data_IF_371710302039
#
_entry.id   IF_371710302039
#
_cell.length_a   1.000
_cell.length_b   1.000
_cell.length_c   1.000
_cell.angle_alpha   90.00
_cell.angle_beta   90.00
_cell.angle_gamma   90.00
#
_symmetry.space_group_name_H-M   'P 1'
#
loop_
_entity.id
_entity.type
_entity.pdbx_description
1 polymer ?
#
# COMPACT_ATOMS: atom_id res chain seq x y z
N UNK A 1 -2.84 2.57 -5.28
CA UNK A 1 -3.97 0.98 -4.63
C UNK A 1 -3.66 2.38 -3.08
N UNK A 2 -5.12 2.89 -2.92
CA UNK A 2 -5.13 3.03 -1.65
C UNK A 2 -5.07 2.01 -0.79
N UNK A 3 -4.31 1.67 -0.32
CA UNK A 3 -4.08 1.14 1.06
C UNK A 3 -4.45 1.78 2.22
N UNK A 4 -4.87 1.14 3.23
CA UNK A 4 -4.12 2.15 4.44
C UNK A 4 -3.23 1.45 5.37
N UNK A 5 -2.06 1.84 4.39
CA UNK A 5 -0.75 1.39 4.65
C UNK A 5 -0.33 2.23 6.43
N UNK A 6 -0.32 1.42 7.41
CA UNK A 6 -0.15 1.48 8.66
C UNK A 6 0.93 2.31 8.83
N UNK A 7 0.99 3.22 10.36
CA UNK A 7 1.84 4.42 10.44
C UNK A 7 2.79 3.87 11.25
N UNK A 8 3.14 2.26 11.28
CA UNK A 8 3.71 1.02 11.61
C UNK A 8 5.18 0.14 10.85
N UNK A 9 5.93 -0.10 10.78
CA UNK A 9 6.83 -1.16 10.05
C UNK A 9 5.46 -2.78 10.40
N UNK A 10 5.70 -2.90 9.07
CA UNK A 10 5.01 -4.54 9.09
C UNK A 10 6.05 -5.33 9.43
N UNK A 11 5.66 -6.58 9.90
CA UNK A 11 5.69 -7.56 10.68
C UNK A 11 5.66 -8.78 9.79
N UNK A 12 6.23 -10.28 9.75
CA UNK A 12 5.97 -11.06 8.95
C UNK A 12 4.48 -11.44 9.16
N UNK A 13 3.99 -11.93 8.07
CA UNK A 13 2.08 -12.09 7.90
C UNK A 13 1.45 -10.95 8.42
N UNK A 14 2.06 -9.50 8.68
CA UNK A 14 0.76 -8.65 9.07
C UNK A 14 0.05 -8.51 7.13
N UNK A 15 -1.08 -8.11 7.52
CA UNK A 15 -1.42 -7.30 5.97
C UNK A 15 -1.35 -6.14 5.60
N UNK A 16 -0.56 -6.00 4.58
CA UNK A 16 -0.16 -4.85 4.01
C UNK A 16 -1.03 -3.41 3.26
N UNK A 17 -2.29 -4.46 2.88
CA UNK A 17 -3.69 -3.92 2.47
C UNK A 17 -4.61 -4.51 2.57
N UNK A 18 -6.00 -4.05 2.89
CA UNK A 18 -7.22 -5.21 2.82
C UNK A 18 -7.79 -5.42 1.40
N UNK A 19 -8.80 -5.72 1.50
CA UNK A 19 -9.30 -6.47 -0.07
C UNK A 19 -9.72 -4.98 -1.01
N UNK A 20 -9.21 -4.90 -2.04
CA UNK A 20 -9.45 -3.82 -2.83
C UNK A 20 -9.82 -4.18 -4.39
N UNK A 21 -11.09 -3.21 -4.71
CA UNK A 21 -11.76 -3.99 -6.15
C UNK A 21 -10.75 -3.34 -7.24
N UNK A 22 -10.68 -4.40 -7.87
CA UNK A 22 -9.64 -4.25 -9.15
C UNK A 22 -10.99 -3.29 -10.32
N UNK A 23 -10.70 -2.28 -10.56
CA UNK A 23 -11.61 -1.67 -11.06
C UNK A 23 -11.31 -1.86 -13.08
N UNK A 24 -12.81 -1.92 -13.50
CA UNK A 24 -12.52 -2.16 -14.80
C UNK A 24 -12.61 -3.83 -15.05
N UNK A 25 -12.26 -4.96 -14.29
CA UNK A 25 -11.95 -6.27 -14.12
C UNK A 25 -13.24 -6.88 -13.75
N UNK A 26 -13.91 -7.57 -15.41
CA UNK A 26 -15.15 -8.05 -15.38
C UNK A 26 -15.51 -9.63 -15.50
N UNK A 27 -14.49 -10.18 -15.11
CA UNK A 27 -13.78 -11.71 -15.82
C UNK A 27 -12.63 -12.01 -16.94
N UNK A 28 -12.88 -13.33 -16.57
CA UNK A 28 -11.54 -13.77 -17.68
C UNK A 28 -10.48 -14.24 -16.83
N UNK A 29 -9.06 -13.93 -17.31
CA UNK A 29 -7.92 -14.56 -16.34
C UNK A 29 -7.07 -13.48 -16.47
N UNK A 30 -6.22 -13.19 -15.28
CA UNK A 30 -4.82 -13.11 -14.89
C UNK A 30 -3.93 -14.00 -14.99
N UNK A 31 -3.16 -13.15 -16.19
CA UNK A 31 -1.77 -14.21 -16.56
C UNK A 31 -0.56 -13.37 -16.35
N UNK A 32 -0.59 -12.31 -16.07
CA UNK A 32 0.95 -11.63 -15.15
C UNK A 32 0.20 -10.19 -13.94
N UNK A 33 1.06 -10.08 -13.57
CA UNK A 33 1.09 -9.26 -12.19
C UNK A 33 2.42 -8.60 -12.37
N UNK A 34 2.30 -7.23 -12.26
CA UNK A 34 3.71 -6.32 -12.29
C UNK A 34 3.22 -5.57 -10.77
N UNK A 35 4.01 -5.83 -9.70
CA UNK A 35 4.36 -5.13 -8.26
C UNK A 35 4.99 -4.29 -8.68
N UNK A 36 5.07 -3.08 -8.39
CA UNK A 36 6.04 -1.88 -8.25
C UNK A 36 6.10 -1.11 -6.56
N UNK A 37 7.00 -0.70 -6.46
CA UNK A 37 7.06 -0.36 -4.75
C UNK A 37 7.97 0.47 -4.63
N UNK A 38 7.60 1.70 -4.51
CA UNK A 38 8.53 3.23 -3.86
C UNK A 38 9.20 2.92 -3.12
N UNK A 39 10.61 3.57 -3.77
CA UNK A 39 11.65 3.68 -2.09
C UNK A 39 11.11 5.12 -1.45
N UNK A 40 11.69 4.71 -0.32
CA UNK A 40 12.05 5.90 0.99
C UNK A 40 13.06 6.91 0.77
N UNK A 41 13.02 7.99 1.44
CA UNK A 41 14.50 8.60 1.76
C UNK A 41 15.65 8.41 0.67
N UNK A 42 14.81 8.88 -0.27
CA UNK A 42 15.89 8.10 -1.79
C UNK A 42 16.63 7.15 -1.60
N UNK A 43 16.49 6.09 -1.78
CA UNK A 43 16.47 5.26 -1.86
C UNK A 43 15.22 3.64 -2.02
N UNK A 44 15.30 2.86 -2.67
CA UNK A 44 14.64 1.46 -3.03
C UNK A 44 14.39 1.04 -1.35
N UNK A 45 13.36 0.41 -1.29
CA UNK A 45 12.94 -0.32 -0.07
C UNK A 45 13.93 -1.48 -0.11
N UNK A 46 14.63 -2.14 0.84
CA UNK A 46 14.82 -3.33 1.37
C UNK A 46 13.69 -4.39 1.23
N UNK A 47 13.70 -4.64 0.40
CA UNK A 47 12.25 -5.71 -0.04
C UNK A 47 12.28 -7.45 0.80
N UNK A 48 11.02 -7.17 1.34
CA UNK A 48 10.42 -8.80 1.70
C UNK A 48 9.62 -9.05 0.37
N UNK A 49 9.46 -10.98 0.80
CA UNK A 49 8.44 -11.21 -0.16
C UNK A 49 7.08 -10.75 0.26
N UNK A 50 6.46 -10.61 -0.95
CA UNK A 50 4.87 -10.18 -0.24
C UNK A 50 3.72 -11.13 -1.37
N UNK A 51 2.90 -11.32 -0.41
CA UNK A 51 2.22 -12.57 -1.00
C UNK A 51 0.53 -11.93 -1.30
N UNK A 52 -0.06 -12.16 -2.77
CA UNK A 52 -1.00 -11.13 -2.90
C UNK A 52 -2.27 -12.40 -3.08
N UNK A 53 -3.04 -11.82 -2.52
CA UNK A 53 -4.23 -13.23 -2.31
C UNK A 53 -5.24 -12.49 -3.29
N UNK A 54 -6.03 -12.84 -4.07
CA UNK A 54 -7.29 -12.39 -4.79
C UNK A 54 -8.34 -13.57 -4.93
N UNK A 55 -9.19 -12.55 -5.14
CA UNK A 55 -10.74 -13.26 -4.78
C UNK A 55 -11.58 -12.37 -5.38
N UNK A 56 -13.08 -13.26 -5.58
CA UNK A 56 -13.54 -12.91 -6.79
C UNK A 56 -14.69 -12.61 -5.76
N UNK A 57 -16.34 -12.06 -6.40
CA UNK A 57 -17.02 -11.46 -5.95
C UNK A 57 -17.91 -11.51 -4.20
N UNK A 58 -18.22 -10.86 -4.20
CA UNK A 58 -18.75 -11.19 -2.36
C UNK A 58 -17.93 -10.88 -1.44
N UNK A 59 -16.64 -10.40 -1.60
CA UNK A 59 -15.96 -9.93 -0.08
C UNK A 59 -17.42 -9.64 1.04
N UNK A 60 -16.94 -10.19 2.08
CA UNK A 60 -17.90 -10.43 3.50
C UNK A 60 -17.50 -8.68 4.04
N UNK A 61 -18.51 -7.81 3.97
CA UNK A 61 -18.79 -7.16 4.60
C UNK A 61 -18.52 -7.21 5.69
N UNK A 62 -18.24 -6.43 6.50
CA UNK A 62 -18.79 -6.32 8.25
C UNK A 62 -20.30 -6.73 8.33
N UNK A 63 -21.18 -5.81 7.84
CA UNK A 63 -22.36 -5.92 7.46
C UNK A 63 -23.41 -7.30 7.27
N UNK A 64 -22.50 -8.19 6.83
CA UNK A 64 -22.55 -9.23 6.10
C UNK A 64 -22.27 -10.68 7.86
N UNK A 65 -22.08 -10.04 8.37
CA UNK A 65 -21.43 -10.73 9.93
C UNK A 65 -20.01 -11.80 8.94
N UNK A 66 -19.58 -11.24 7.88
CA UNK A 66 -18.15 -11.12 7.45
C UNK A 66 -17.16 -10.39 7.51
N UNK A 67 -15.94 -10.47 7.92
CA UNK A 67 -15.27 -9.30 8.32
C UNK A 67 -13.99 -9.46 7.74
N UNK A 68 -13.44 -8.22 7.30
CA UNK A 68 -12.33 -7.87 6.25
C UNK A 68 -11.24 -8.55 6.83
N UNK A 69 -10.50 -8.79 5.83
CA UNK A 69 -9.12 -9.54 6.41
C UNK A 69 -8.34 -8.08 7.43
N UNK A 70 -8.76 -7.01 7.47
CA UNK A 70 -8.12 -6.09 8.61
C UNK A 70 -9.26 -5.86 9.17
N UNK A 71 -9.30 -6.22 10.71
CA UNK A 71 -10.66 -5.92 11.21
C UNK A 71 -9.66 -4.64 12.37
N UNK A 72 -8.44 -4.61 13.20
CA UNK A 72 -8.34 -3.86 13.69
C UNK A 72 -6.54 -3.68 12.73
N UNK A 73 -6.37 -2.67 12.75
CA UNK A 73 -4.84 -1.84 12.41
C UNK A 73 -3.84 -2.06 13.59
N UNK A 74 -2.63 -3.02 13.45
CA UNK A 74 -2.35 -3.99 12.45
C UNK A 74 -2.36 -4.83 12.93
N UNK A 75 -3.05 -6.14 12.04
CA UNK A 75 -3.69 -7.25 11.73
C UNK A 75 -3.02 -8.02 11.44
N UNK A 76 -2.50 -9.15 12.02
CA UNK A 76 -1.78 -10.84 11.19
C UNK A 76 -2.55 -11.54 10.73
N UNK A 77 -2.42 -12.14 9.63
CA UNK A 77 -3.32 -13.25 8.76
C UNK A 77 -3.00 -14.34 9.89
N UNK A 78 -4.31 -14.65 10.26
CA UNK A 78 -4.60 -15.37 11.01
C UNK A 78 -4.32 -15.50 12.62
N UNK A 79 -4.32 -14.36 12.86
CA UNK A 79 -4.43 -14.21 14.54
C UNK A 79 -5.98 -13.92 14.68
N UNK A 80 -6.64 -14.42 16.19
CA UNK A 80 -7.64 -14.64 16.65
C UNK A 80 -8.66 -13.81 17.13
N UNK A 81 -9.24 -13.15 16.23
CA UNK A 81 -9.89 -11.90 15.98
C UNK A 81 -10.02 -11.04 14.50
N UNK A 82 -8.83 -11.77 14.06
CA UNK A 82 -8.34 -11.27 12.60
C UNK A 82 -9.46 -12.23 11.47
N UNK A 83 -9.81 -11.38 10.65
CA UNK A 83 -10.91 -11.82 9.74
C UNK A 83 -10.93 -13.30 9.03
N UNK A 84 -10.14 -13.60 9.26
CA UNK A 84 -9.34 -14.49 8.40
C UNK A 84 -9.83 -16.10 9.23
N UNK A 85 -10.18 -15.74 10.21
CA UNK A 85 -10.62 -16.72 10.54
C UNK A 85 -12.45 -17.37 10.62
N UNK A 86 -12.88 -16.45 9.63
CA UNK A 86 -14.23 -16.35 9.28
C UNK A 86 -14.61 -17.17 8.00
N UNK A 87 -14.77 -18.57 7.85
CA UNK A 87 -15.02 -19.80 6.71
C UNK A 87 -15.09 -19.63 5.67
N UNK A 88 -16.22 -18.17 5.55
CA UNK A 88 -16.64 -18.09 4.20
C UNK A 88 -15.52 -16.95 3.38
N UNK A 89 -14.32 -16.60 3.65
CA UNK A 89 -13.52 -16.00 2.74
C UNK A 89 -12.88 -17.34 1.89
N UNK A 90 -12.31 -17.84 2.27
CA UNK A 90 -11.88 -19.20 2.06
C UNK A 90 -12.36 -19.26 0.13
N UNK A 91 -13.60 -19.60 0.88
CA UNK A 91 -14.42 -20.18 -0.65
C UNK A 91 -14.48 -19.14 -2.02
N UNK A 92 -14.08 -17.82 -1.67
CA UNK A 92 -13.79 -16.74 -2.98
C UNK A 92 -12.69 -16.19 -2.88
N UNK A 93 -11.93 -17.16 -2.31
CA UNK A 93 -10.02 -17.16 -2.79
C UNK A 93 -10.11 -17.36 -4.19
N UNK A 94 -9.90 -16.89 -5.53
CA UNK A 94 -9.71 -17.49 -6.46
C UNK A 94 -8.05 -18.29 -7.14
N UNK A 95 -6.79 -17.62 -6.23
CA UNK A 95 -5.75 -17.08 -6.91
C UNK A 95 -4.73 -17.12 -5.30
N UNK A 96 -3.68 -17.42 -5.72
CA UNK A 96 -2.34 -16.77 -4.38
C UNK A 96 -1.36 -17.01 -5.09
N UNK A 97 -0.80 -15.58 -4.88
CA UNK A 97 0.22 -15.47 -5.83
C UNK A 97 1.69 -15.10 -4.81
N UNK A 98 2.73 -15.73 -4.50
CA UNK A 98 3.95 -15.41 -4.24
C UNK A 98 4.74 -14.80 -4.88
N UNK A 99 5.26 -13.26 -4.38
CA UNK A 99 6.12 -12.38 -4.95
C UNK A 99 7.34 -12.31 -4.09
N UNK A 100 8.39 -13.30 -4.33
CA UNK A 100 9.54 -13.70 -3.20
C UNK A 100 10.49 -12.16 -3.64
N UNK A 101 10.94 -12.24 -2.92
CA UNK A 101 11.68 -10.42 -2.06
C UNK A 101 13.07 -10.78 -3.01
N UNK A 102 13.37 -12.16 -3.98
CA UNK A 102 14.77 -11.97 -4.72
C UNK A 102 13.88 -11.14 -6.44
N UNK A 103 12.29 -11.73 -6.54
CA UNK A 103 12.23 -11.27 -7.95
C UNK A 103 11.93 -9.69 -7.71
N UNK A 104 11.55 -8.94 -6.62
CA UNK A 104 12.09 -7.45 -7.22
C UNK A 104 13.36 -7.03 -7.23
N UNK A 105 13.74 -7.05 -8.62
CA UNK A 105 14.88 -6.79 -9.14
C UNK A 105 14.52 -5.26 -9.61
N UNK A 106 16.00 -4.59 -9.31
CA UNK A 106 15.88 -2.77 -9.67
C UNK A 106 16.77 -2.92 -10.80
N UNK A 107 15.95 -3.04 -12.14
CA UNK A 107 16.72 -2.90 -13.60
C UNK A 107 16.94 -1.43 -13.70
N UNK A 108 17.35 -1.18 -13.38
CA UNK A 108 18.50 0.33 -13.47
C UNK A 108 17.54 1.60 -13.02
N UNK A 109 16.69 1.24 -11.89
CA UNK A 109 15.83 2.30 -11.30
C UNK A 109 16.50 2.14 -9.43
N UNK A 110 17.53 3.15 -9.20
CA UNK A 110 17.66 3.04 -7.70
C UNK A 110 16.68 3.29 -6.69
N UNK A 111 15.84 3.59 -6.72
CA UNK A 111 14.26 4.35 -6.17
C UNK A 111 13.16 3.46 -5.95
N UNK A 112 12.72 2.39 -7.06
CA UNK A 112 11.64 1.44 -7.52
C UNK A 112 11.76 0.07 -7.32
N UNK A 113 11.28 -0.57 -6.17
CA UNK A 113 11.73 -2.01 -6.65
C UNK A 113 10.42 -2.41 -7.54
N UNK A 114 10.32 -3.59 -8.29
CA UNK A 114 9.78 -4.09 -9.74
C UNK A 114 10.39 -5.88 -9.82
N UNK A 115 8.78 -5.94 -9.23
CA UNK A 115 8.56 -7.77 -9.63
C UNK A 115 7.70 -8.24 -11.21
N UNK A 116 8.04 -8.67 -11.85
CA UNK A 116 7.29 -9.20 -12.86
C UNK A 116 6.98 -10.41 -12.57
N UNK A 117 5.55 -11.20 -12.07
CA UNK A 117 5.37 -12.63 -12.33
C UNK A 117 4.33 -12.91 -13.53
N UNK A 118 4.90 -13.89 -13.87
CA UNK A 118 4.79 -14.16 -14.91
C UNK A 118 3.53 -15.60 -14.48
N UNK A 119 2.35 -15.59 -14.78
CA UNK A 119 1.49 -16.58 -14.31
C UNK A 119 1.17 -17.78 -15.30
N UNK A 120 1.83 -17.96 -16.62
CA UNK A 120 1.30 -18.68 -16.99
C UNK A 120 1.60 -20.37 -17.07
N UNK A 121 0.49 -20.72 -17.32
CA UNK A 121 0.21 -22.02 -17.14
C UNK A 121 -0.50 -22.42 -15.85
N UNK A 122 -0.71 -21.26 -15.21
CA UNK A 122 -1.33 -20.91 -13.60
C UNK A 122 -2.11 -19.66 -13.65
N UNK A 123 -3.04 -19.31 -14.76
CA UNK A 123 -3.87 -18.35 -14.82
C UNK A 123 -4.60 -19.01 -13.97
N UNK A 124 -5.16 -17.02 -13.12
CA UNK A 124 -5.68 -17.44 -12.26
C UNK A 124 -7.60 -17.08 -12.61
N UNK A 125 -8.52 -17.48 -12.77
CA UNK A 125 -9.97 -17.04 -13.40
C UNK A 125 -10.25 -16.66 -12.79
N UNK A 126 -11.02 -15.46 -13.28
CA UNK A 126 -11.75 -14.54 -12.61
C UNK A 126 -13.13 -14.81 -13.17
N UNK A 127 -14.43 -15.10 -12.56
CA UNK A 127 -15.57 -14.32 -12.18
C UNK A 127 -16.62 -13.65 -11.54
N UNK A 128 -16.73 -12.15 -12.49
CA UNK A 128 -17.28 -11.43 -11.84
C UNK A 128 -15.88 -10.07 -11.79
N UNK A 129 -16.40 -9.41 -10.13
CA UNK A 129 -15.49 -8.55 -9.53
C UNK A 129 -14.38 -9.04 -9.28
N UNK A 130 -13.03 -8.67 -9.01
CA UNK A 130 -11.91 -9.21 -9.09
C UNK A 130 -11.53 -7.69 -7.39
N UNK A 131 -10.88 -8.78 -6.23
CA UNK A 131 -10.43 -8.34 -5.36
C UNK A 131 -8.82 -8.56 -5.02
N UNK A 132 -8.35 -7.88 -4.54
CA UNK A 132 -6.55 -7.97 -4.10
C UNK A 132 -6.25 -7.91 -3.04
N UNK A 133 -5.38 -8.29 -2.35
CA UNK A 133 -5.24 -7.85 -1.06
C UNK A 133 -3.48 -8.38 -0.91
N UNK A 134 -2.77 -7.83 0.16
CA UNK A 134 -1.16 -8.13 0.38
C UNK A 134 -0.99 -8.13 1.48
N UNK A 135 -0.30 -9.02 1.88
CA UNK A 135 0.19 -9.74 3.39
C UNK A 135 2.04 -9.39 3.38
N UNK A 136 2.62 -8.88 4.12
CA UNK A 136 4.08 -9.01 4.26
C UNK A 136 4.65 -10.13 4.68
N UNK A 137 6.08 -11.02 3.98
CA UNK A 137 6.65 -12.03 4.32
C UNK A 137 7.80 -11.38 4.80
N UNK A 138 7.64 -10.47 5.85
CA UNK A 138 8.92 -9.60 6.48
C UNK A 138 9.04 -8.68 7.33
N UNK A 139 9.87 -7.62 7.66
CA UNK A 139 10.03 -6.63 7.97
C UNK A 139 9.76 -5.93 6.94
N UNK A 140 8.53 -4.70 7.00
CA UNK A 140 8.77 -3.90 5.53
C UNK A 140 7.91 -2.59 6.39
N UNK A 141 8.86 -1.16 6.07
CA UNK A 141 8.81 -0.27 6.11
C UNK A 141 7.83 0.95 5.03
N UNK A 142 7.05 1.27 5.11
CA UNK A 142 6.97 2.68 3.97
C UNK A 142 6.84 4.04 4.67
N UNK A 143 7.37 4.29 5.83
CA UNK A 143 7.61 5.53 6.06
C UNK A 143 8.56 5.56 5.82
N UNK A 144 8.64 7.09 5.50
CA UNK A 144 10.07 7.95 5.33
C UNK A 144 10.79 8.18 6.87
N UNK A 145 12.25 8.38 7.16
CA UNK A 145 12.70 8.65 7.92
C UNK A 145 12.76 10.54 8.67
N UNK A 146 12.47 11.03 7.26
CA UNK A 146 11.70 12.26 7.76
C UNK A 146 10.50 12.55 8.25
N UNK A 147 11.42 13.82 9.04
CA UNK A 147 10.49 14.72 10.32
C UNK A 147 9.99 16.12 9.54
N UNK A 148 8.78 16.00 9.67
CA UNK A 148 8.48 17.48 9.55
C UNK A 148 8.84 18.40 10.39
N UNK A 149 9.23 19.26 9.71
CA UNK A 149 10.50 20.55 10.09
C UNK A 149 9.73 21.92 10.14
N UNK A 150 8.68 21.79 10.76
CA UNK A 150 7.22 22.79 11.06
C UNK A 150 7.32 23.39 12.60
N UNK A 151 7.04 23.88 13.14
CA UNK A 151 6.93 23.99 14.69
C UNK A 151 5.69 23.49 14.88
N UNK A 152 4.85 22.79 14.07
CA UNK A 152 3.33 22.14 14.29
C UNK A 152 2.44 23.23 13.70
N UNK A 153 1.37 22.50 13.15
CA UNK A 153 0.43 23.25 12.46
C UNK A 153 -1.53 22.67 12.56
N UNK A 154 -1.98 23.65 12.74
CA UNK A 154 -3.21 23.33 12.92
C UNK A 154 -4.25 22.74 12.04
N UNK A 155 -4.69 21.89 11.92
CA UNK A 155 -5.95 21.35 10.62
C UNK A 155 -5.83 22.95 9.50
N UNK A 156 -5.70 23.14 7.99
CA UNK A 156 -6.31 24.20 7.16
C UNK A 156 -5.47 25.28 7.38
N UNK A 157 -4.24 24.86 7.75
CA UNK A 157 -3.27 26.01 8.41
C UNK A 157 -2.22 26.26 6.83
N UNK A 158 -1.68 25.20 6.79
CA UNK A 158 -0.86 25.03 5.12
C UNK A 158 -1.10 24.15 4.34
N UNK A 159 -0.32 24.50 3.32
CA UNK A 159 -0.47 23.89 2.03
C UNK A 159 1.15 23.41 1.51
N UNK A 160 2.17 23.86 2.16
CA UNK A 160 3.32 23.83 2.05
C UNK A 160 3.96 22.75 3.29
N UNK A 161 4.77 21.77 2.77
CA UNK A 161 5.14 20.93 4.18
C UNK A 161 6.62 20.65 3.99
N UNK A 162 7.06 21.19 4.67
CA UNK A 162 8.79 20.89 5.02
C UNK A 162 9.21 19.73 5.80
N UNK A 163 10.37 19.00 5.15
CA UNK A 163 10.93 18.06 6.17
C UNK A 163 12.40 18.25 6.31
N UNK A 164 12.81 17.83 7.74
CA UNK A 164 14.38 17.77 7.53
C UNK A 164 15.39 17.14 6.72
N UNK A 165 16.23 17.04 6.99
CA UNK A 165 17.09 16.81 5.81
C UNK A 165 16.84 15.41 5.21
N UNK A 166 15.64 14.72 5.37
CA UNK A 166 16.12 13.21 4.15
C UNK A 166 15.33 13.77 2.85
N UNK A 167 15.82 12.97 1.87
CA UNK A 167 15.35 13.31 0.35
C UNK A 167 14.14 12.29 0.26
N UNK A 168 12.94 12.98 0.21
CA UNK A 168 11.55 12.61 -0.26
C UNK A 168 11.12 12.76 -1.73
N UNK A 169 11.86 13.11 -2.51
CA UNK A 169 11.77 13.15 -3.65
C UNK A 169 10.82 11.36 -4.11
N UNK A 170 11.71 10.41 -3.92
CA UNK A 170 11.61 9.44 -4.64
C UNK A 170 9.93 8.74 -3.90
N UNK A 171 10.08 8.76 -2.37
CA UNK A 171 8.87 8.12 -1.82
C UNK A 171 7.40 8.84 -1.98
N UNK A 172 7.72 10.06 -2.92
CA UNK A 172 5.83 10.53 -3.07
C UNK A 172 6.60 11.46 -4.80
N UNK A 173 4.81 11.56 -4.86
CA UNK A 173 4.45 12.18 -6.53
C UNK A 173 3.46 12.77 -6.24
N UNK A 174 3.16 14.03 -7.40
CA UNK A 174 1.72 14.52 -7.39
C UNK A 174 0.60 13.37 -7.54
N UNK A 175 -0.25 13.67 -6.46
CA UNK A 175 -1.60 12.79 -6.81
C UNK A 175 -1.94 11.41 -5.24
N UNK A 176 -0.42 11.44 -4.93
CA UNK A 176 -0.29 10.61 -3.62
C UNK A 176 -0.99 11.47 -2.41
N UNK A 177 -1.01 10.81 -1.63
CA UNK A 177 -2.13 10.97 -0.25
C UNK A 177 -0.75 11.32 0.47
N UNK A 178 -0.78 11.79 1.47
CA UNK A 178 0.34 11.63 2.56
C UNK A 178 -0.16 11.61 4.24
N UNK A 179 0.70 10.94 4.58
CA UNK A 179 -0.11 11.05 6.23
C UNK A 179 0.85 11.09 6.89
N UNK A 180 0.37 11.56 7.86
CA UNK A 180 1.60 11.80 9.61
C UNK A 180 1.54 10.40 10.35
N UNK A 181 2.20 10.29 11.09
CA UNK A 181 1.75 9.66 12.37
C UNK A 181 1.04 9.92 13.17
N UNK A 182 -0.07 8.52 13.68
CA UNK A 182 -1.55 8.16 13.93
C UNK A 182 -2.64 8.36 12.84
N UNK A 183 -1.99 8.29 12.14
CA UNK A 183 -2.69 8.20 10.49
C UNK A 183 -3.35 9.61 10.47
N UNK A 184 -3.16 11.02 10.40
CA UNK A 184 -3.50 12.01 10.36
C UNK A 184 -3.22 12.24 9.09
N UNK A 185 -4.06 12.94 8.81
CA UNK A 185 -3.99 13.19 6.67
C UNK A 185 -3.75 14.44 6.40
N UNK A 186 -2.55 14.37 6.02
CA UNK A 186 -1.62 15.60 5.82
C UNK A 186 -2.47 16.24 3.74
N UNK A 187 -3.30 15.10 3.22
CA UNK A 187 -3.73 15.86 2.55
C UNK A 187 -3.17 15.56 0.64
N UNK A 188 -3.56 15.60 -0.61
CA UNK A 188 -2.69 15.10 -1.81
C UNK A 188 -1.79 15.64 -2.01
N UNK A 189 -0.73 15.31 -2.68
CA UNK A 189 0.34 16.24 -2.83
C UNK A 189 0.11 17.31 -4.57
N UNK A 190 0.37 18.17 -4.51
CA UNK A 190 0.40 19.04 -5.63
C UNK A 190 1.79 18.65 -6.59
N UNK A 191 2.26 18.59 -5.95
CA UNK A 191 4.24 18.98 -6.33
C UNK A 191 5.37 18.22 -5.15
N UNK A 192 5.86 17.79 -6.02
CA UNK A 192 7.12 17.54 -5.17
C UNK A 192 8.09 18.71 -5.11
N UNK A 193 8.61 19.51 -4.45
CA UNK A 193 9.25 20.75 -5.08
C UNK A 193 10.92 20.70 -4.64
N UNK A 194 11.05 19.38 -3.95
CA UNK A 194 12.45 19.68 -3.38
C UNK A 194 12.50 18.55 -2.88
N UNK A 195 14.14 17.95 -2.07
CA UNK A 195 14.43 17.03 -1.75
C UNK A 195 13.79 17.01 -0.39
N UNK A 196 13.38 18.15 0.63
CA UNK A 196 12.82 18.98 1.38
C UNK A 196 11.20 18.91 1.78
N UNK A 197 10.65 19.39 0.57
CA UNK A 197 9.57 20.22 0.55
C UNK A 197 8.68 19.32 -0.45
N UNK A 198 6.80 19.43 -0.09
CA UNK A 198 6.36 18.72 -1.01
C UNK A 198 4.94 20.02 -0.94
N UNK A 199 4.16 20.26 -1.91
CA UNK A 199 2.77 21.07 -0.99
C UNK A 199 1.69 20.62 -2.23
N UNK A 200 0.83 20.00 -1.18
CA UNK A 200 -0.34 19.96 -0.75
C UNK A 200 -1.38 20.46 -2.03
N UNK A 201 -2.95 20.14 -2.35
CA UNK A 201 -3.79 20.53 -3.39
C UNK A 201 -4.50 21.36 -3.07
N UNK A 202 -4.62 21.37 -1.30
CA UNK A 202 -5.22 21.94 -0.68
C UNK A 202 -4.45 22.35 0.78
N UNK A 203 -5.31 22.77 1.57
CA UNK A 203 -4.56 22.89 3.01
C UNK A 203 -4.27 21.96 3.35
N UNK A 204 -3.43 21.21 4.47
CA UNK A 204 -3.74 19.69 4.99
C UNK A 204 -4.87 19.87 5.83
N UNK A 205 -5.82 18.46 5.89
CA UNK A 205 -6.48 17.78 6.54
C UNK A 205 -6.61 17.65 7.91
N UNK A 206 -5.51 17.41 8.64
CA UNK A 206 -5.39 17.05 9.96
C UNK A 206 -4.37 18.31 10.73
N UNK A 207 -3.78 18.43 11.55
CA UNK A 207 -2.88 19.29 12.58
C UNK A 207 -1.54 17.93 12.57
N UNK A 208 -0.71 18.85 12.11
CA UNK A 208 0.79 18.03 12.03
C UNK A 208 1.67 18.58 12.86
N UNK A 209 2.28 17.52 13.66
CA UNK A 209 3.25 18.69 14.58
C UNK A 209 4.90 18.38 14.26
N UNK A 210 5.59 19.02 15.12
CA UNK A 210 7.12 19.25 14.36
C UNK A 210 7.35 17.44 14.89
N UNK A 211 8.39 17.56 13.85
CA UNK A 211 9.09 15.89 14.19
C UNK A 211 8.18 14.82 14.21
N UNK A 212 6.96 15.09 13.45
CA UNK A 212 6.24 13.98 12.81
C UNK A 212 6.55 13.36 11.78
N UNK A 213 6.63 12.05 11.71
CA UNK A 213 6.78 11.13 10.84
C UNK A 213 6.15 11.48 9.47
N UNK A 214 6.18 11.25 7.96
CA UNK A 214 5.48 11.33 7.11
C UNK A 214 5.66 10.18 6.14
N UNK A 215 4.42 9.56 5.80
CA UNK A 215 4.52 8.51 4.67
C UNK A 215 3.51 8.38 3.65
N UNK A 216 3.82 7.66 2.55
CA UNK A 216 3.01 7.65 1.46
C UNK A 216 2.02 6.96 1.34
N UNK A 217 0.81 6.77 1.72
CA UNK A 217 -0.66 5.77 1.97
C UNK A 217 -0.67 5.07 0.81
N UNK A 218 -0.16 4.90 -0.38
CA UNK A 218 0.18 3.93 -1.92
C UNK A 218 1.55 4.35 -2.03
N UNK A 219 1.83 3.98 -1.37
CA UNK A 219 3.82 3.24 -2.20
C UNK A 219 3.93 1.95 -3.34
N UNK A 220 2.56 1.21 -3.18
CA UNK A 220 2.86 -0.20 -3.98
C UNK A 220 1.44 -0.02 -4.88
N UNK A 221 1.75 -0.29 -6.49
CA UNK A 221 1.42 0.00 -7.75
C UNK A 221 1.14 -1.72 -7.79
N UNK A 222 -0.20 -2.08 -8.14
CA UNK A 222 -0.19 -2.78 -8.62
C UNK A 222 -0.56 -3.18 -10.27
N UNK A 223 -0.16 -3.89 -11.69
CA UNK A 223 -0.62 -3.84 -12.65
C UNK A 223 -0.62 -5.58 -12.90
N UNK A 224 -2.29 -5.41 -13.30
CA UNK A 224 -2.54 -7.18 -13.79
C UNK A 224 -2.50 -6.74 -15.53
N UNK A 225 -2.09 -7.76 -15.92
CA UNK A 225 -2.34 -7.96 -17.44
C UNK A 225 -3.14 -9.42 -17.66
N UNK A 226 -3.89 -9.73 -18.33
CA UNK A 226 -4.88 -11.10 -18.72
C UNK A 226 -5.60 -10.91 -19.91
N UNK A 227 -6.60 -11.99 -20.19
CA UNK A 227 -7.35 -11.81 -20.91
C UNK A 227 -8.96 -11.46 -20.51
N UNK A 228 -9.73 -10.93 -21.29
CA UNK A 228 -10.88 -10.42 -20.86
C UNK A 228 -11.78 -11.17 -21.50
#
# INVERSE_FOLDING_TARGET
MPASIQAAAYADTEIIFDWHKVEGFKGGSIDGIKVIVRGTDGAAQTMVGIDLLFATSHIPTPSDGNVSIIDVAPTTLGTTGAAVDTPGWFNNLVGYVPVAAGDFNDADLIYLNIANVNLAGEEIPVSGDLYVAAVAKGALDFRTTARVNETGFAAGAQTVITVDTKDITLGFAPGDVVHAVDDAVLGTIKTVDSATQITLTKANVDAIADSDIIYNVSPIQLILSGTV
#
